data_IF_675072157527
#
_entry.id   IF_675072157527
#
_cell.length_a   1.000
_cell.length_b   1.000
_cell.length_c   1.000
_cell.angle_alpha   90.00
_cell.angle_beta   90.00
_cell.angle_gamma   90.00
#
_symmetry.space_group_name_H-M   'P 1'
#
loop_
_entity.id
_entity.type
_entity.pdbx_description
1 polymer ?
#
# COMPACT_ATOMS: atom_id res chain seq x y z
N UNK A 1 39.31 15.77 -2.97
CA UNK A 1 39.77 15.56 -1.49
C UNK A 1 39.95 13.86 -1.78
N UNK A 2 41.21 13.33 -2.21
CA UNK A 2 41.54 11.69 -2.15
C UNK A 2 41.25 11.09 -0.37
N UNK A 3 40.04 10.91 0.27
CA UNK A 3 40.26 10.25 1.70
C UNK A 3 39.53 8.84 0.74
N UNK A 4 41.12 8.14 0.53
CA UNK A 4 41.23 6.83 0.65
C UNK A 4 39.93 5.96 2.02
N UNK A 5 39.09 5.46 1.37
CA UNK A 5 37.62 5.21 2.89
C UNK A 5 38.23 4.08 2.99
N UNK A 6 38.40 3.95 4.39
CA UNK A 6 38.88 2.73 4.96
C UNK A 6 37.57 1.57 4.98
N UNK A 7 37.57 0.51 4.04
CA UNK A 7 36.77 0.13 4.12
C UNK A 7 36.55 -0.90 5.58
N UNK A 8 35.62 -1.68 6.09
CA UNK A 8 35.47 -2.04 7.32
C UNK A 8 34.81 -3.28 7.00
N UNK A 9 34.88 -4.53 7.59
CA UNK A 9 34.04 -5.52 7.63
C UNK A 9 32.49 -4.98 7.65
N UNK A 10 32.07 -4.19 8.19
CA UNK A 10 30.79 -4.09 8.59
C UNK A 10 30.36 -2.66 6.75
N UNK A 11 31.20 -2.13 6.55
CA UNK A 11 30.75 -1.45 4.98
C UNK A 11 30.96 -2.55 4.17
N UNK A 12 31.59 -3.35 4.23
CA UNK A 12 31.32 -4.51 2.94
C UNK A 12 30.61 -5.48 3.08
N UNK A 13 30.00 -5.74 4.33
CA UNK A 13 28.73 -6.92 4.51
C UNK A 13 27.81 -5.89 4.06
N UNK A 14 27.20 -4.37 4.08
CA UNK A 14 26.34 -3.70 4.01
C UNK A 14 26.22 -3.01 2.63
N UNK A 15 27.52 -2.99 1.93
CA UNK A 15 27.62 -2.77 0.33
C UNK A 15 27.13 -3.81 -0.66
N UNK A 16 27.85 -5.21 0.18
CA UNK A 16 27.74 -6.30 -0.84
C UNK A 16 26.34 -7.17 -1.00
N UNK A 17 25.19 -6.44 0.38
CA UNK A 17 23.79 -6.82 0.89
C UNK A 17 22.71 -6.40 -0.23
N UNK A 18 23.15 -4.80 -0.39
CA UNK A 18 22.62 -4.08 -1.08
C UNK A 18 22.71 -4.20 -2.92
N UNK A 19 23.89 -4.24 -3.22
CA UNK A 19 24.37 -5.16 -4.70
C UNK A 19 23.65 -6.54 -5.34
N UNK A 20 23.67 -7.37 -3.69
CA UNK A 20 23.09 -8.39 -4.04
C UNK A 20 21.62 -8.29 -4.08
N UNK A 21 21.14 -7.62 -3.69
CA UNK A 21 19.15 -6.98 -3.48
C UNK A 21 19.10 -6.84 -4.29
N UNK A 22 19.80 -5.83 -5.43
CA UNK A 22 19.81 -4.57 -6.29
C UNK A 22 18.46 -4.57 -6.19
N UNK A 23 17.72 -3.82 -4.94
CA UNK A 23 17.08 -3.10 -4.32
C UNK A 23 17.23 -1.55 -3.70
N UNK A 24 16.75 -1.03 -3.97
CA UNK A 24 16.52 0.82 -3.41
C UNK A 24 16.04 0.87 -1.79
N UNK A 25 16.81 0.33 -0.74
CA UNK A 25 16.27 0.11 0.64
C UNK A 25 16.35 1.31 1.66
N UNK A 26 15.66 1.66 2.41
CA UNK A 26 15.67 2.17 3.61
C UNK A 26 16.71 1.75 4.51
N UNK A 27 17.08 2.78 4.83
CA UNK A 27 18.07 2.21 6.23
C UNK A 27 17.44 1.15 7.32
N UNK A 28 15.93 1.40 7.70
CA UNK A 28 15.36 -0.21 8.34
C UNK A 28 15.14 -1.43 7.92
N UNK A 29 15.08 -1.09 6.79
CA UNK A 29 14.61 -2.46 5.70
C UNK A 29 15.97 -3.17 5.66
N UNK A 30 17.36 -2.46 5.59
CA UNK A 30 18.96 -2.82 5.16
C UNK A 30 18.99 -3.50 6.53
N UNK A 31 18.56 -2.64 7.53
CA UNK A 31 19.47 -3.28 9.23
C UNK A 31 18.52 -4.34 9.52
N UNK A 32 17.30 -4.67 9.25
CA UNK A 32 16.65 -5.99 9.03
C UNK A 32 17.03 -7.07 8.42
N UNK A 33 17.97 -7.44 7.15
CA UNK A 33 18.61 -8.04 6.41
C UNK A 33 19.97 -7.98 7.30
N UNK A 34 20.68 -7.49 7.53
CA UNK A 34 22.14 -7.39 8.56
C UNK A 34 22.27 -7.92 9.61
N UNK A 35 21.48 -7.42 10.24
CA UNK A 35 21.06 -7.92 11.68
C UNK A 35 21.19 -9.84 11.76
N UNK A 36 20.81 -10.10 10.88
CA UNK A 36 20.98 -11.70 10.29
C UNK A 36 22.31 -11.89 10.30
N UNK A 37 23.31 -10.87 9.71
CA UNK A 37 24.98 -11.35 9.36
C UNK A 37 25.36 -10.77 10.50
N UNK A 38 25.28 -9.75 11.24
CA UNK A 38 25.95 -9.02 12.34
C UNK A 38 24.77 -8.62 13.28
N UNK A 39 24.63 -9.44 14.18
CA UNK A 39 23.68 -9.84 15.68
C UNK A 39 23.79 -8.16 16.38
N UNK A 40 25.41 -7.83 16.80
CA UNK A 40 25.53 -6.59 17.30
C UNK A 40 25.25 -5.24 16.86
N UNK A 41 25.10 -5.30 15.50
CA UNK A 41 24.74 -4.19 15.05
C UNK A 41 23.47 -3.29 14.99
N UNK A 42 23.80 -1.92 15.52
CA UNK A 42 22.80 -1.14 15.70
C UNK A 42 22.55 -0.54 14.97
N UNK A 43 20.96 -0.24 14.63
CA UNK A 43 20.30 0.54 13.41
C UNK A 43 20.99 2.24 12.90
N UNK A 44 21.64 2.83 14.15
CA UNK A 44 22.33 4.28 14.20
C UNK A 44 23.78 3.90 13.54
N UNK A 45 24.01 2.77 13.64
CA UNK A 45 25.25 1.86 12.76
C UNK A 45 25.05 2.05 11.24
N UNK A 46 24.15 1.36 10.89
CA UNK A 46 23.82 1.33 9.48
C UNK A 46 23.26 2.63 8.78
N UNK A 47 22.93 3.83 9.57
CA UNK A 47 22.95 4.94 9.08
C UNK A 47 24.11 5.56 8.97
N UNK A 48 24.93 5.54 9.81
CA UNK A 48 25.70 5.84 9.56
C UNK A 48 27.35 5.28 8.88
N UNK A 49 27.49 4.39 8.43
CA UNK A 49 27.84 3.45 7.47
C UNK A 49 27.60 3.71 6.02
N UNK A 50 25.71 4.05 6.20
CA UNK A 50 25.40 4.79 4.73
C UNK A 50 25.85 5.92 4.08
N UNK A 51 26.00 7.01 5.56
CA UNK A 51 26.10 8.34 4.72
C UNK A 51 27.96 8.36 3.83
N UNK A 52 28.77 8.01 4.91
CA UNK A 52 29.97 7.55 4.60
C UNK A 52 30.51 6.55 3.51
N UNK A 53 29.56 5.78 2.74
CA UNK A 53 29.74 5.11 1.71
C UNK A 53 28.79 6.09 0.42
N UNK A 54 27.58 6.86 1.22
CA UNK A 54 27.15 7.85 0.04
C UNK A 54 28.55 9.20 -0.52
N UNK A 55 28.92 9.08 0.91
CA UNK A 55 29.65 10.60 0.45
C UNK A 55 31.06 10.03 -0.12
N UNK A 56 31.64 8.62 0.27
CA UNK A 56 32.44 8.09 -0.85
C UNK A 56 32.21 7.67 -2.15
N UNK A 57 31.04 8.13 -2.75
CA UNK A 57 30.21 8.05 -3.94
C UNK A 57 29.95 6.26 -4.09
N UNK A 58 30.02 5.62 -3.26
CA UNK A 58 30.11 3.89 -3.52
C UNK A 58 28.62 3.33 -4.00
N UNK A 59 27.36 4.43 -3.08
CA UNK A 59 26.53 4.56 -3.19
C UNK A 59 25.47 5.45 -3.10
N UNK A 60 24.16 6.14 -3.86
CA UNK A 60 23.34 7.01 -3.99
C UNK A 60 22.52 7.18 -3.28
N UNK A 61 22.51 8.36 -2.73
CA UNK A 61 21.38 8.42 -1.10
C UNK A 61 20.02 9.59 -2.21
N UNK A 62 18.90 8.43 -2.05
CA UNK A 62 17.82 8.96 -2.69
C UNK A 62 16.96 9.81 -1.50
N UNK A 63 16.76 10.82 -1.54
CA UNK A 63 16.37 11.82 -0.86
C UNK A 63 15.27 13.00 -1.95
N UNK A 64 13.84 12.00 -1.31
CA UNK A 64 12.57 12.63 -1.60
C UNK A 64 11.87 13.58 -0.94
N UNK A 65 11.63 14.45 -1.34
CA UNK A 65 11.26 15.63 -0.35
C UNK A 65 9.46 14.80 0.00
N UNK A 66 9.14 14.97 1.41
CA UNK A 66 8.15 14.01 1.88
C UNK A 66 8.19 12.32 2.01
N UNK A 67 9.38 11.91 1.55
CA UNK A 67 9.54 10.14 1.69
C UNK A 67 10.61 9.74 2.09
N UNK A 68 10.46 8.65 3.27
CA UNK A 68 12.17 7.97 3.56
C UNK A 68 13.11 7.99 2.61
N UNK A 69 14.23 8.51 3.04
CA UNK A 69 14.81 8.48 2.55
C UNK A 69 15.70 6.56 2.24
N UNK A 70 15.73 6.53 0.73
CA UNK A 70 16.90 4.92 0.26
C UNK A 70 18.29 5.62 -0.44
N UNK A 71 18.34 4.16 -0.40
CA UNK A 71 19.84 4.36 -1.26
C UNK A 71 20.06 3.47 -2.21
N UNK A 72 20.94 3.75 -3.08
CA UNK A 72 20.59 3.40 -4.40
C UNK A 72 22.10 2.71 -4.57
N UNK A 73 22.13 1.14 -4.98
CA UNK A 73 23.37 0.42 -4.61
C UNK A 73 24.29 0.52 -6.14
N UNK A 74 23.35 1.36 -7.27
CA UNK A 74 24.44 1.49 -8.63
C UNK A 74 24.49 3.16 -8.30
N UNK A 75 26.35 3.12 -8.45
CA UNK A 75 26.17 4.39 -8.16
C UNK A 75 26.64 4.94 -10.13
N UNK A 76 26.28 4.20 -11.08
CA UNK A 76 25.92 4.90 -12.60
C UNK A 76 24.61 6.15 -12.22
N UNK A 77 24.52 6.63 -13.70
CA UNK A 77 23.45 7.64 -13.74
C UNK A 77 22.38 6.94 -14.09
N UNK A 78 21.18 6.58 -13.65
CA UNK A 78 20.28 6.32 -13.82
C UNK A 78 19.34 7.34 -13.63
N UNK A 79 17.64 7.34 -13.88
CA UNK A 79 16.42 7.99 -12.98
C UNK A 79 15.98 6.91 -12.39
N UNK A 80 15.01 7.17 -11.63
CA UNK A 80 14.21 6.65 -10.29
C UNK A 80 12.82 6.92 -10.93
N UNK A 81 11.65 6.01 -11.09
CA UNK A 81 10.16 5.56 -10.99
C UNK A 81 10.07 5.56 -9.37
N UNK A 82 8.97 6.23 -8.68
CA UNK A 82 8.84 6.01 -7.37
C UNK A 82 7.07 5.32 -7.77
N UNK A 83 6.83 4.04 -6.93
CA UNK A 83 5.40 3.98 -6.48
C UNK A 83 4.66 4.96 -5.95
N UNK A 84 3.70 5.57 -6.22
CA UNK A 84 2.93 6.05 -5.02
C UNK A 84 2.18 5.37 -4.44
N UNK A 85 1.67 4.30 -4.49
CA UNK A 85 1.14 2.95 -3.73
C UNK A 85 1.72 2.19 -2.44
N UNK A 86 2.77 1.88 -3.01
CA UNK A 86 3.86 0.95 -2.04
C UNK A 86 5.44 1.34 -1.78
N UNK A 87 5.68 3.32 -2.57
CA UNK A 87 6.85 3.34 -2.10
C UNK A 87 8.34 2.57 -2.68
N UNK A 88 7.99 1.71 -3.85
CA UNK A 88 8.91 0.75 -4.56
C UNK A 88 9.67 2.31 -5.29
N UNK A 89 10.75 1.86 -5.12
CA UNK A 89 11.55 2.61 -6.58
C UNK A 89 12.45 1.03 -7.61
N UNK A 90 12.44 1.37 -8.27
CA UNK A 90 12.95 1.10 -9.78
C UNK A 90 14.06 2.03 -10.66
N UNK A 91 15.18 1.93 -11.04
CA UNK A 91 16.07 2.24 -12.28
C UNK A 91 15.12 2.46 -13.18
N UNK A 92 15.62 3.25 -14.36
CA UNK A 92 15.04 3.50 -15.57
C UNK A 92 16.01 4.30 -16.06
N UNK A 93 16.16 3.64 -17.32
CA UNK A 93 17.53 4.38 -18.35
C UNK A 93 17.30 6.45 -18.44
N UNK A 94 18.70 6.67 -18.14
CA UNK A 94 18.47 8.48 -17.84
C UNK A 94 18.09 8.72 -19.20
N UNK A 95 17.04 9.80 -18.89
CA UNK A 95 16.31 9.97 -19.86
C UNK A 95 16.93 11.34 -20.54
N UNK A 96 16.94 11.70 -22.14
CA UNK A 96 17.47 13.13 -22.86
C UNK A 96 16.09 13.61 -23.34
N UNK A 97 15.36 13.69 -21.99
CA UNK A 97 14.00 14.38 -22.19
C UNK A 97 15.10 16.28 -22.76
N UNK A 98 14.30 16.94 -23.53
CA UNK A 98 14.39 17.86 -23.95
C UNK A 98 13.90 19.10 -22.79
N UNK A 99 15.21 19.43 -21.71
CA UNK A 99 14.84 20.47 -20.33
C UNK A 99 14.66 21.95 -20.87
N UNK A 100 14.14 22.61 -20.45
CA UNK A 100 13.61 23.68 -21.09
C UNK A 100 14.66 24.93 -20.28
N UNK A 101 16.29 24.24 -20.44
CA UNK A 101 16.88 25.15 -19.42
C UNK A 101 17.18 26.83 -20.36
N UNK A 102 17.15 27.00 -21.29
CA UNK A 102 17.51 28.02 -22.35
C UNK A 102 16.03 28.90 -21.56
N UNK A 103 15.10 28.33 -21.47
CA UNK A 103 13.90 29.53 -21.07
C UNK A 103 13.98 29.67 -19.21
N UNK A 104 14.36 28.87 -18.85
CA UNK A 104 14.98 29.28 -17.62
C UNK A 104 16.17 30.20 -17.38
N UNK A 105 17.50 30.14 -18.45
CA UNK A 105 18.26 30.92 -18.34
C UNK A 105 17.47 32.79 -18.63
N UNK A 106 17.50 32.55 -19.95
CA UNK A 106 16.21 34.02 -20.23
C UNK A 106 15.60 34.73 -19.00
N UNK A 107 15.00 34.02 -17.92
CA UNK A 107 14.65 34.62 -16.59
C UNK A 107 15.41 34.80 -15.52
N UNK A 108 17.34 34.45 -15.72
CA UNK A 108 18.33 35.26 -14.49
C UNK A 108 17.85 34.27 -13.70
N UNK A 109 18.44 33.10 -14.12
CA UNK A 109 18.69 32.00 -13.43
C UNK A 109 19.50 31.21 -13.63
N UNK A 110 20.66 31.21 -12.63
CA UNK A 110 22.02 30.44 -12.59
C UNK A 110 21.51 29.18 -12.22
N UNK A 111 21.42 28.07 -13.01
CA UNK A 111 21.31 26.35 -12.76
C UNK A 111 22.18 25.76 -12.60
N UNK A 112 22.11 25.66 -11.75
CA UNK A 112 23.13 24.26 -10.45
C UNK A 112 22.89 23.24 -11.03
N UNK A 113 21.69 22.40 -11.15
CA UNK A 113 21.47 20.83 -11.34
C UNK A 113 20.25 20.60 -11.50
N UNK A 114 19.82 19.63 -12.22
CA UNK A 114 18.46 19.19 -12.49
C UNK A 114 18.09 17.89 -11.77
N UNK A 115 17.13 17.32 -11.75
CA UNK A 115 16.42 16.11 -10.87
C UNK A 115 15.09 15.95 -11.42
N UNK A 116 15.03 14.93 -12.06
CA UNK A 116 14.05 14.20 -12.89
C UNK A 116 13.81 13.06 -11.66
N UNK A 117 12.39 13.22 -11.33
CA UNK A 117 12.01 11.94 -10.57
C UNK A 117 10.23 11.70 -11.56
N UNK A 118 10.13 10.47 -11.31
CA UNK A 118 8.91 9.78 -11.92
C UNK A 118 7.76 9.44 -10.90
N UNK A 119 6.81 9.41 -11.19
CA UNK A 119 5.73 9.17 -10.09
C UNK A 119 4.39 8.55 -11.13
N UNK A 120 4.20 6.84 -10.58
CA UNK A 120 3.74 6.22 -10.90
C UNK A 120 2.81 4.77 -10.09
N UNK A 121 2.53 3.59 -10.61
CA UNK A 121 2.02 2.59 -9.69
C UNK A 121 3.24 1.80 -10.72
N UNK A 122 3.30 0.77 -9.56
CA UNK A 122 4.27 -0.44 -9.90
C UNK A 122 3.62 -1.44 -10.37
N UNK A 123 4.04 -2.91 -11.01
CA UNK A 123 3.48 -3.64 -11.81
C UNK A 123 2.58 -4.29 -10.73
N UNK A 124 2.82 -4.52 -9.77
CA UNK A 124 2.08 -5.43 -8.47
C UNK A 124 1.01 -4.97 -7.84
N UNK A 125 1.71 -3.12 -7.72
CA UNK A 125 0.43 -1.94 -7.21
C UNK A 125 -0.61 -2.21 -8.47
N UNK A 126 -0.30 -2.32 -9.78
CA UNK A 126 -1.57 -2.49 -10.87
C UNK A 126 -2.49 -3.86 -10.30
N UNK A 127 -1.75 -4.80 -10.61
CA UNK A 127 -2.33 -5.86 -10.81
C UNK A 127 -3.03 -6.20 -9.49
N UNK A 128 -2.64 -5.79 -8.23
CA UNK A 128 -3.55 -5.38 -7.13
C UNK A 128 -5.36 -4.69 -7.04
N UNK A 129 -4.82 -3.98 -8.33
CA UNK A 129 -6.15 -2.99 -8.11
C UNK A 129 -6.64 -3.67 -9.26
N UNK A 130 -6.68 -4.19 -10.11
CA UNK A 130 -7.39 -4.84 -11.12
C UNK A 130 -8.33 -5.88 -10.50
N UNK A 131 -6.95 -7.01 -9.54
CA UNK A 131 -7.95 -7.91 -8.73
C UNK A 131 -9.00 -7.02 -7.69
N UNK A 132 -8.86 -5.95 -7.17
CA UNK A 132 -9.50 -5.62 -6.12
C UNK A 132 -11.12 -5.18 -7.41
N UNK A 133 -10.89 -4.72 -8.64
CA UNK A 133 -11.82 -4.31 -9.28
C UNK A 133 -12.68 -6.02 -9.83
N UNK A 134 -11.58 -6.83 -10.07
CA UNK A 134 -12.62 -8.04 -10.68
C UNK A 134 -13.14 -8.79 -9.46
N UNK A 135 -12.61 -8.44 -8.30
CA UNK A 135 -13.40 -9.01 -7.21
C UNK A 135 -14.49 -7.92 -6.31
N UNK A 136 -14.42 -7.13 -7.29
CA UNK A 136 -15.32 -5.87 -6.33
C UNK A 136 -16.88 -6.13 -7.65
N UNK A 137 -16.18 -6.30 -8.86
CA UNK A 137 -17.32 -6.27 -9.70
C UNK A 137 -17.55 -8.24 -9.70
N UNK A 138 -17.18 -8.76 -9.77
CA UNK A 138 -17.40 -10.76 -9.51
C UNK A 138 -18.47 -10.75 -7.55
N UNK A 139 -18.76 -10.06 -7.25
CA UNK A 139 -20.13 -9.76 -6.06
C UNK A 139 -21.25 -9.29 -6.41
N UNK A 140 -21.48 -8.94 -8.05
CA UNK A 140 -22.55 -8.73 -8.47
C UNK A 140 -22.42 -8.98 -9.93
N UNK A 141 -23.00 -10.63 -10.07
CA UNK A 141 -23.89 -10.89 -11.49
C UNK A 141 -23.84 -12.64 -12.02
N UNK A 142 -24.26 -13.20 -10.98
CA UNK A 142 -25.00 -14.82 -11.46
C UNK A 142 -25.99 -14.32 -12.42
N UNK A 143 -25.38 -14.06 -13.85
CA UNK A 143 -26.16 -13.46 -15.29
C UNK A 143 -26.80 -15.33 -15.88
N UNK A 144 -26.83 -16.13 -15.44
CA UNK A 144 -28.12 -17.48 -15.08
C UNK A 144 -29.16 -17.55 -14.18
N UNK A 145 -29.03 -16.76 -12.92
CA UNK A 145 -30.00 -17.04 -12.17
C UNK A 145 -31.35 -15.83 -12.24
N UNK A 146 -31.79 -15.69 -12.77
CA UNK A 146 -33.13 -14.38 -13.15
C UNK A 146 -34.41 -14.73 -11.61
N UNK A 147 -33.64 -14.33 -10.43
CA UNK A 147 -34.87 -13.82 -9.50
C UNK A 147 -33.92 -13.13 -8.32
N UNK A 148 -34.00 -12.35 -7.55
CA UNK A 148 -33.01 -11.81 -6.22
C UNK A 148 -33.09 -12.89 -5.26
N UNK A 149 -32.25 -13.83 -5.10
CA UNK A 149 -31.91 -14.62 -4.27
C UNK A 149 -30.78 -14.65 -3.11
N UNK A 150 -31.93 -13.88 -1.88
CA UNK A 150 -30.66 -13.73 -0.70
C UNK A 150 -29.98 -14.92 -0.61
N UNK A 151 -29.10 -14.99 0.14
CA UNK A 151 -28.37 -15.99 0.53
C UNK A 151 -29.24 -16.77 2.13
N UNK A 152 -28.57 -17.97 2.33
CA UNK A 152 -29.32 -18.71 3.30
C UNK A 152 -29.48 -17.59 4.83
N UNK A 153 -27.92 -17.43 4.60
CA UNK A 153 -27.56 -16.44 5.95
C UNK A 153 -27.58 -15.28 5.99
N UNK A 154 -28.23 -14.50 4.51
CA UNK A 154 -28.85 -13.16 4.29
C UNK A 154 -30.41 -13.13 4.47
N UNK A 155 -31.10 -14.62 4.37
CA UNK A 155 -32.33 -14.34 4.44
C UNK A 155 -32.89 -14.80 6.23
N UNK A 156 -31.64 -15.61 6.85
CA UNK A 156 -31.91 -15.42 8.52
C UNK A 156 -31.61 -14.08 8.81
N UNK A 157 -30.93 -13.33 9.00
CA UNK A 157 -30.72 -12.04 9.56
C UNK A 157 -31.97 -10.84 9.11
N UNK A 158 -32.09 -11.24 7.87
CA UNK A 158 -33.44 -10.36 7.51
C UNK A 158 -34.96 -10.85 8.36
N UNK A 159 -35.20 -12.21 8.33
CA UNK A 159 -36.33 -12.63 9.06
C UNK A 159 -35.93 -12.88 11.04
N UNK A 160 -34.74 -12.46 11.19
CA UNK A 160 -34.51 -11.96 12.66
C UNK A 160 -34.53 -10.77 12.69
N UNK A 161 -34.34 -9.67 12.07
CA UNK A 161 -35.07 -8.66 11.56
C UNK A 161 -36.44 -8.05 11.62
N UNK A 162 -37.04 -8.94 11.06
CA UNK A 162 -38.33 -9.15 10.42
C UNK A 162 -39.23 -9.42 12.43
N UNK A 163 -38.68 -10.02 12.76
CA UNK A 163 -38.94 -10.42 14.24
C UNK A 163 -39.11 -9.50 15.07
N UNK A 164 -37.49 -9.14 15.00
CA UNK A 164 -37.55 -7.73 16.24
C UNK A 164 -38.69 -6.31 15.91
N UNK A 165 -39.59 -6.33 16.68
CA UNK A 165 -40.03 -5.10 16.64
C UNK A 165 -39.89 -3.76 16.99
N UNK A 166 -37.75 -4.01 18.12
CA UNK A 166 -37.47 -2.53 17.33
C UNK A 166 -35.73 -2.83 16.75
N UNK A 167 -35.22 -1.66 16.65
CA UNK A 167 -33.75 -1.96 16.63
C UNK A 167 -32.89 -2.88 16.81
N UNK A 168 -32.50 -3.76 16.40
CA UNK A 168 -31.53 -4.76 17.20
C UNK A 168 -29.74 -4.22 16.84
N UNK A 169 -28.90 -4.74 17.93
CA UNK A 169 -27.80 -4.67 17.97
C UNK A 169 -27.36 -6.26 16.92
N UNK A 170 -26.24 -6.15 16.73
CA UNK A 170 -25.14 -7.06 15.64
C UNK A 170 -25.13 -8.38 16.94
N UNK A 171 -25.17 -8.00 18.37
CA UNK A 171 -24.77 -9.27 19.39
C UNK A 171 -26.25 -10.02 19.45
N UNK A 172 -27.38 -9.21 19.18
CA UNK A 172 -28.33 -9.73 19.51
C UNK A 172 -29.22 -10.42 18.49
N UNK A 173 -28.62 -10.10 17.32
CA UNK A 173 -28.92 -10.31 15.68
C UNK A 173 -28.00 -12.21 16.16
N UNK A 174 -26.83 -11.57 16.43
CA UNK A 174 -25.87 -12.72 16.70
C UNK A 174 -26.06 -13.90 17.35
N UNK A 175 -27.40 -13.68 18.28
CA UNK A 175 -27.42 -14.87 19.33
C UNK A 175 -29.03 -15.38 18.78
N UNK A 176 -29.72 -14.38 17.84
CA UNK A 176 -31.37 -14.95 17.30
C UNK A 176 -30.85 -15.82 16.01
N UNK A 177 -30.25 -15.69 15.52
CA UNK A 177 -29.39 -16.45 14.19
C UNK A 177 -28.97 -17.42 14.40
N UNK A 178 -27.95 -17.57 15.21
CA UNK A 178 -26.70 -18.46 15.57
C UNK A 178 -25.64 -18.27 15.08
N UNK A 179 -25.23 -17.44 14.42
CA UNK A 179 -24.44 -16.73 13.88
C UNK A 179 -22.96 -16.50 14.25
N UNK A 180 -21.91 -15.81 13.34
CA UNK A 180 -20.73 -15.49 14.44
C UNK A 180 -21.30 -13.87 14.07
N UNK A 181 -20.54 -13.01 15.64
CA UNK A 181 -21.09 -11.44 15.29
C UNK A 181 -19.98 -10.71 14.45
N UNK A 182 -19.02 -11.17 13.71
CA UNK A 182 -18.05 -10.83 12.32
C UNK A 182 -19.22 -11.56 11.33
N UNK A 183 -20.22 -12.43 11.75
CA UNK A 183 -20.49 -12.87 10.09
C UNK A 183 -21.68 -11.84 9.85
N UNK A 184 -22.69 -12.00 11.15
CA UNK A 184 -23.35 -10.80 11.23
C UNK A 184 -23.43 -9.46 10.53
N UNK A 185 -22.45 -9.12 10.91
CA UNK A 185 -21.74 -7.70 10.66
C UNK A 185 -21.34 -7.36 9.26
N UNK A 186 -21.29 -8.39 8.50
CA UNK A 186 -20.61 -8.18 7.20
C UNK A 186 -22.07 -8.60 6.80
N UNK A 187 -22.93 -9.78 6.52
CA UNK A 187 -24.30 -9.23 6.20
C UNK A 187 -24.60 -8.56 6.22
N UNK A 188 -25.26 -7.21 7.39
CA UNK A 188 -25.57 -6.01 7.76
C UNK A 188 -25.50 -5.26 6.40
N UNK A 189 -23.76 -5.15 6.59
CA UNK A 189 -23.37 -4.06 5.26
C UNK A 189 -23.85 -4.68 3.97
N UNK A 190 -23.68 -5.73 3.92
CA UNK A 190 -24.01 -6.37 1.99
C UNK A 190 -25.72 -5.81 2.19
N UNK A 191 -26.53 -6.24 3.21
CA UNK A 191 -27.78 -6.01 2.97
C UNK A 191 -28.26 -4.51 2.94
N UNK A 192 -27.58 -3.61 3.87
CA UNK A 192 -27.53 -2.34 3.45
C UNK A 192 -27.15 -1.57 2.53
N UNK A 193 -26.05 -2.25 1.62
CA UNK A 193 -25.89 -1.30 0.29
C UNK A 193 -26.67 -2.42 -0.53
N UNK A 194 -27.60 -2.88 -0.35
CA UNK A 194 -28.87 -3.76 -1.34
C UNK A 194 -30.15 -2.61 -0.90
N UNK A 195 -30.08 -1.70 0.43
CA UNK A 195 -31.75 -0.91 0.64
C UNK A 195 -32.44 -1.95 1.53
N UNK A 196 -32.00 -3.16 2.11
CA UNK A 196 -33.00 -3.95 2.61
C UNK A 196 -32.93 -3.88 4.30
N UNK A 197 -31.65 -3.18 5.05
CA UNK A 197 -31.43 -2.89 6.18
C UNK A 197 -31.36 -1.63 5.88
N UNK A 198 -31.79 -0.47 7.42
CA UNK A 198 -31.32 0.33 7.69
C UNK A 198 -30.53 0.69 9.19
N UNK A 199 -30.04 1.98 9.40
CA UNK A 199 -29.44 2.08 10.79
C UNK A 199 -30.14 3.49 11.53
N UNK A 200 -31.19 3.54 11.97
CA UNK A 200 -32.00 4.48 12.78
C UNK A 200 -30.61 5.19 14.27
N UNK A 201 -30.12 4.05 14.84
CA UNK A 201 -28.95 5.00 15.79
C UNK A 201 -27.78 4.16 15.50
N UNK A 202 -26.54 4.17 15.94
CA UNK A 202 -25.34 3.79 16.05
C UNK A 202 -25.12 1.85 16.14
N UNK A 203 -25.00 1.66 15.94
CA UNK A 203 -24.51 -0.08 15.63
C UNK A 203 -26.53 -0.53 16.35
N UNK A 204 -27.46 0.29 15.88
CA UNK A 204 -28.76 -0.23 15.52
C UNK A 204 -29.35 -0.32 14.07
N UNK A 205 -29.69 -1.30 13.83
CA UNK A 205 -30.31 -1.92 12.79
C UNK A 205 -31.80 -2.42 12.43
N UNK A 206 -32.74 -1.92 11.57
CA UNK A 206 -33.82 -1.88 11.53
C UNK A 206 -34.19 -2.36 9.89
N UNK A 207 -35.24 -3.66 9.75
CA UNK A 207 -35.94 -3.95 8.40
C UNK A 207 -36.09 -2.62 8.02
N UNK A 208 -36.08 -2.39 6.68
CA UNK A 208 -36.86 -1.51 5.80
C UNK A 208 -38.17 -2.40 4.95
N UNK A 209 -38.95 -1.46 4.27
CA UNK A 209 -39.72 -1.72 3.45
C UNK A 209 -39.63 -3.16 2.18
N UNK A 210 -38.50 -2.62 1.78
CA UNK A 210 -37.53 -3.34 0.43
C UNK A 210 -37.54 -4.57 0.99
N UNK A 211 -36.87 -4.26 2.48
CA UNK A 211 -36.49 -5.72 2.57
C UNK A 211 -37.33 -7.05 2.90
N UNK A 212 -38.62 -6.30 3.38
CA UNK A 212 -40.01 -6.97 4.32
C UNK A 212 -40.14 -7.64 2.78
N UNK A 213 -40.64 -6.72 1.49
CA UNK A 213 -40.92 -7.49 0.38
C UNK A 213 -40.26 -8.18 -0.17
N UNK A 214 -38.79 -8.42 0.20
CA UNK A 214 -37.74 -9.10 -0.21
C UNK A 214 -37.72 -10.80 0.29
N UNK A 215 -38.86 -10.63 1.56
CA UNK A 215 -38.63 -11.94 2.76
C UNK A 215 -40.41 -13.13 1.87
N UNK A 216 -41.18 -12.20 1.58
CA UNK A 216 -42.34 -12.51 0.48
C UNK A 216 -42.00 -13.34 -0.52
#
# INVERSE_FOLDING_TARGET
MDHTLRMTHQREIILNEMQRCKLHLTADELYERIKKKLPRISLATVYRNLEILSEAGLIKKLEISGRQKRFDWDPQDHDHVYCTRCQRVDNIPTTSAPLPFDQIREKGYRITGCRIEFFGLCPNCQKNQEKKQRTGERTMACTSCGRASLSDTQRQVLEALAHSKEACGSKELAAATGLESKQVSCQITALKNKGYVSSPARCKYAITEQGKTALD
#
